data_IF_664741035493
#
_entry.id   IF_664741035493
#
_cell.length_a   1.000
_cell.length_b   1.000
_cell.length_c   1.000
_cell.angle_alpha   90.00
_cell.angle_beta   90.00
_cell.angle_gamma   90.00
#
_symmetry.space_group_name_H-M   'P 1'
#
loop_
_entity.id
_entity.type
_entity.pdbx_description
1 polymer ?
#
# COMPACT_ATOMS: atom_id res chain seq x y z
N UNK A 1 22.75 36.35 42.66
CA UNK A 1 23.38 35.35 41.95
C UNK A 1 21.89 34.28 41.43
N UNK A 2 20.66 35.16 42.03
CA UNK A 2 19.71 34.30 41.43
C UNK A 2 19.05 34.26 40.05
N UNK A 3 19.72 35.10 38.97
CA UNK A 3 19.11 34.96 38.22
C UNK A 3 19.33 34.33 36.56
N UNK A 4 20.55 33.63 36.69
CA UNK A 4 20.93 32.82 35.58
C UNK A 4 20.53 31.47 35.94
N UNK A 5 19.99 31.14 36.77
CA UNK A 5 19.22 29.43 36.54
C UNK A 5 18.25 29.86 35.91
N UNK A 6 17.05 30.81 35.80
CA UNK A 6 16.16 30.81 34.71
C UNK A 6 16.08 30.92 33.13
N UNK A 7 17.27 31.88 33.02
CA UNK A 7 17.59 31.39 31.60
C UNK A 7 17.98 30.43 30.98
N UNK A 8 19.17 29.42 31.64
CA UNK A 8 19.47 28.24 31.33
C UNK A 8 17.86 27.74 30.87
N UNK A 9 17.28 27.36 31.91
CA UNK A 9 16.04 26.39 32.01
C UNK A 9 14.85 27.07 30.96
N UNK A 10 15.00 28.12 30.63
CA UNK A 10 14.18 28.83 28.97
C UNK A 10 14.72 28.02 28.17
N UNK A 11 15.78 28.64 27.63
CA UNK A 11 16.79 27.79 26.55
C UNK A 11 16.94 26.00 26.32
N UNK A 12 17.09 25.43 27.79
CA UNK A 12 16.81 23.90 27.56
C UNK A 12 15.39 24.09 27.23
N UNK A 13 14.46 24.62 27.57
CA UNK A 13 12.94 24.19 27.18
C UNK A 13 12.45 24.20 25.87
N UNK A 14 13.30 25.47 25.38
CA UNK A 14 13.15 25.98 23.54
C UNK A 14 13.61 25.32 22.49
N UNK A 15 14.90 24.26 23.04
CA UNK A 15 15.80 23.51 22.44
C UNK A 15 15.03 21.72 22.22
N UNK A 16 14.32 21.71 23.35
CA UNK A 16 13.77 20.76 23.73
C UNK A 16 12.59 20.58 22.70
N UNK A 17 11.50 21.33 22.89
CA UNK A 17 10.58 21.90 21.96
C UNK A 17 10.70 21.80 20.54
N UNK A 18 12.20 22.48 20.18
CA UNK A 18 12.86 22.74 19.10
C UNK A 18 12.87 20.90 18.14
N UNK A 19 13.15 19.97 19.30
CA UNK A 19 13.61 19.09 18.84
C UNK A 19 12.33 18.37 18.98
N UNK A 20 11.00 18.23 19.54
CA UNK A 20 10.08 17.86 19.51
C UNK A 20 9.39 17.95 18.15
N UNK A 21 9.47 19.30 18.02
CA UNK A 21 8.41 19.78 16.42
C UNK A 21 9.40 19.29 15.19
N UNK A 22 10.38 19.21 15.23
CA UNK A 22 11.41 18.81 14.48
C UNK A 22 11.42 17.56 14.24
N UNK A 23 11.28 16.36 15.26
CA UNK A 23 11.04 14.72 15.21
C UNK A 23 9.71 14.77 14.89
N UNK A 24 8.66 15.46 15.42
CA UNK A 24 7.30 15.44 14.62
C UNK A 24 7.37 16.01 13.32
N UNK A 25 8.31 17.16 12.91
CA UNK A 25 8.09 17.41 10.88
C UNK A 25 8.58 16.23 10.02
N UNK A 26 9.51 15.45 10.83
CA UNK A 26 10.51 14.69 9.98
C UNK A 26 9.47 13.15 10.35
N UNK A 27 8.64 12.70 11.18
CA UNK A 27 7.44 11.87 11.29
C UNK A 27 6.06 11.97 10.41
N UNK A 28 5.78 13.52 10.37
CA UNK A 28 4.94 13.39 8.96
C UNK A 28 5.32 14.23 7.59
N UNK A 29 6.24 13.71 7.02
CA UNK A 29 6.83 14.00 6.04
C UNK A 29 7.46 12.30 5.77
N UNK A 30 7.68 11.78 6.61
CA UNK A 30 8.05 10.20 6.29
C UNK A 30 6.57 9.80 5.32
N UNK A 31 5.51 10.13 5.40
CA UNK A 31 4.70 9.62 4.87
C UNK A 31 3.91 9.72 3.51
N UNK A 32 4.76 10.71 3.18
CA UNK A 32 4.87 10.59 1.59
C UNK A 32 5.60 9.72 0.74
N UNK A 33 6.80 9.53 1.31
CA UNK A 33 7.80 8.14 0.63
C UNK A 33 7.09 6.74 0.23
N UNK A 34 6.75 6.29 -1.01
CA UNK A 34 6.86 4.96 -0.70
C UNK A 34 7.95 3.78 0.03
N UNK A 35 7.52 3.19 1.30
CA UNK A 35 8.18 1.93 1.89
C UNK A 35 9.18 1.67 0.56
N UNK A 36 10.57 1.82 1.41
CA UNK A 36 11.86 0.82 0.69
C UNK A 36 11.29 -0.36 0.24
N UNK A 37 12.08 -1.19 -0.67
CA UNK A 37 12.51 -2.85 -0.90
C UNK A 37 13.35 -3.04 0.22
N UNK A 38 12.69 -4.30 0.69
CA UNK A 38 14.03 -4.39 1.52
C UNK A 38 13.34 -4.28 3.48
N UNK A 39 12.57 -3.38 3.00
CA UNK A 39 11.63 -3.07 4.49
C UNK A 39 10.64 -3.71 4.62
N UNK A 40 10.29 -3.33 5.89
CA UNK A 40 8.49 -4.20 6.22
C UNK A 40 7.80 -3.08 5.82
N UNK A 41 6.26 -4.28 4.80
CA UNK A 41 5.44 -3.14 4.56
C UNK A 41 4.23 -2.93 6.04
N UNK A 42 4.29 -1.52 5.43
CA UNK A 42 3.25 -0.66 6.53
C UNK A 42 1.83 -1.96 6.71
N UNK A 43 1.79 -1.99 7.99
CA UNK A 43 0.52 -2.95 7.99
C UNK A 43 -0.42 -1.96 8.19
N UNK A 44 -2.16 -2.73 7.39
CA UNK A 44 -3.25 -1.73 7.82
C UNK A 44 -4.13 -2.61 8.09
N UNK A 45 -5.34 -1.89 8.42
CA UNK A 45 -6.46 -2.76 8.37
C UNK A 45 -7.72 -1.63 7.18
N UNK A 46 -8.44 -2.34 6.40
CA UNK A 46 -9.03 -1.97 5.87
C UNK A 46 -10.35 -2.81 5.83
N UNK A 47 -11.86 -2.39 4.76
CA UNK A 47 -12.72 -2.82 5.00
C UNK A 47 -12.90 -3.34 3.76
N UNK A 48 -13.24 -4.50 3.18
CA UNK A 48 -13.40 -5.54 1.98
C UNK A 48 -14.43 -4.87 1.00
N UNK A 49 -14.67 -5.63 0.37
CA UNK A 49 -15.82 -5.87 -0.74
C UNK A 49 -16.87 -6.69 0.00
N UNK A 50 -16.34 -7.70 0.81
CA UNK A 50 -17.81 -8.24 1.87
C UNK A 50 -18.35 -7.52 2.73
N UNK A 51 -17.98 -6.58 3.14
CA UNK A 51 -18.25 -6.15 4.49
C UNK A 51 -17.19 -6.06 5.63
N UNK A 52 -16.19 -6.92 5.80
CA UNK A 52 -15.56 -7.34 6.47
C UNK A 52 -13.87 -6.81 6.94
N UNK A 53 -13.54 -6.62 7.50
CA UNK A 53 -11.94 -6.06 8.00
C UNK A 53 -11.22 -6.65 7.45
N UNK A 54 -10.68 -6.73 6.92
CA UNK A 54 -8.79 -7.37 6.54
C UNK A 54 -7.77 -6.72 6.91
N UNK A 55 -7.07 -6.96 7.24
CA UNK A 55 -5.66 -6.78 8.12
C UNK A 55 -4.46 -7.20 7.07
N UNK A 56 -3.55 -6.45 7.07
CA UNK A 56 -2.10 -6.83 6.05
C UNK A 56 -0.89 -8.35 6.60
N UNK A 57 -1.53 -8.29 7.95
CA UNK A 57 -0.99 -9.21 8.85
C UNK A 57 -1.54 -10.88 8.70
N UNK A 58 -2.60 -10.82 8.26
CA UNK A 58 -3.44 -12.09 8.23
C UNK A 58 -3.28 -12.79 6.99
N UNK A 59 -2.27 -11.90 6.00
CA UNK A 59 -1.29 -12.63 5.32
C UNK A 59 -0.16 -13.51 5.67
N UNK A 60 0.25 -13.44 6.59
CA UNK A 60 1.78 -13.91 7.09
C UNK A 60 1.59 -15.29 6.66
N UNK A 61 2.56 -15.81 5.88
CA UNK A 61 3.07 -16.83 5.52
C UNK A 61 2.69 -16.75 4.18
N UNK A 62 1.79 -16.02 3.33
CA UNK A 62 2.05 -16.22 1.84
C UNK A 62 2.37 -14.80 1.59
N UNK A 63 2.42 -14.97 -0.08
CA UNK A 63 3.22 -13.68 -0.63
C UNK A 63 1.50 -13.04 -1.39
N UNK A 64 1.80 -11.55 -1.28
CA UNK A 64 0.66 -10.19 -1.35
C UNK A 64 1.54 -9.51 -2.57
N UNK A 65 0.27 -9.86 -3.63
CA UNK A 65 0.42 -8.51 -4.76
C UNK A 65 -0.67 -7.59 -4.10
N UNK A 66 -0.16 -6.85 -3.88
CA UNK A 66 -1.08 -5.21 -3.55
C UNK A 66 -0.67 -3.65 -4.17
N UNK A 67 -1.24 -4.25 -4.83
CA UNK A 67 -1.85 -3.24 -5.79
C UNK A 67 -2.64 -1.67 -5.38
N UNK A 68 -2.38 -0.81 -6.15
CA UNK A 68 -3.30 0.42 -5.57
C UNK A 68 -4.09 1.16 -6.62
N UNK A 69 -5.09 1.72 -7.17
CA UNK A 69 -5.62 2.11 -8.41
C UNK A 69 -6.49 3.09 -8.34
N UNK A 70 -6.53 4.39 -9.27
CA UNK A 70 -7.38 5.37 -8.97
C UNK A 70 -8.57 4.97 -8.65
N UNK A 71 -9.70 4.06 -9.43
CA UNK A 71 -11.00 3.99 -9.65
C UNK A 71 -11.41 2.85 -9.93
N UNK A 72 -12.85 2.32 -8.98
CA UNK A 72 -13.32 1.34 -9.70
C UNK A 72 -14.31 1.89 -10.91
N UNK A 73 -14.42 0.80 -11.94
CA UNK A 73 -15.44 1.12 -13.43
C UNK A 73 -15.02 1.83 -14.02
N UNK A 74 -13.77 2.03 -14.03
CA UNK A 74 -12.33 2.76 -15.03
C UNK A 74 -11.48 1.61 -16.13
N UNK A 75 -11.65 2.41 -17.51
CA UNK A 75 -11.32 1.22 -18.41
C UNK A 75 -9.69 0.59 -17.88
N UNK A 76 -9.17 1.40 -17.87
CA UNK A 76 -7.85 0.70 -17.14
C UNK A 76 -7.68 0.11 -16.00
N UNK A 77 -8.53 0.82 -15.14
CA UNK A 77 -8.76 -0.13 -13.52
C UNK A 77 -9.31 -1.78 -13.79
N UNK A 78 -10.29 -2.03 -15.08
CA UNK A 78 -11.38 -2.67 -15.36
C UNK A 78 -10.32 -3.40 -16.15
N UNK A 79 -9.22 -2.82 -17.07
CA UNK A 79 -8.61 -3.91 -17.95
C UNK A 79 -7.74 -4.53 -16.42
N UNK A 80 -6.86 -3.96 -15.95
CA UNK A 80 -5.70 -4.35 -14.76
C UNK A 80 -6.30 -5.53 -14.03
N UNK A 81 -7.68 -5.35 -13.16
CA UNK A 81 -8.46 -5.73 -12.28
C UNK A 81 -8.96 -7.89 -13.22
N UNK A 82 -9.47 -7.45 -14.69
CA UNK A 82 -9.84 -8.37 -15.62
C UNK A 82 -8.87 -9.45 -15.09
N UNK A 83 -7.47 -8.97 -15.82
CA UNK A 83 -5.70 -9.60 -15.78
C UNK A 83 -5.14 -10.47 -14.65
N UNK A 84 -5.35 -9.97 -13.55
CA UNK A 84 -5.18 -10.32 -12.69
C UNK A 84 -6.50 -11.55 -12.40
N UNK A 85 -7.95 -11.06 -13.25
CA UNK A 85 -8.97 -12.49 -12.42
C UNK A 85 -8.43 -13.36 -13.37
N UNK A 86 -7.77 -13.18 -14.76
CA UNK A 86 -7.43 -14.15 -15.57
C UNK A 86 -6.56 -15.19 -15.24
N UNK A 87 -5.44 -14.68 -14.58
CA UNK A 87 -4.48 -14.91 -13.63
C UNK A 87 -4.20 -16.03 -12.70
N UNK A 88 -5.41 -15.13 -11.80
CA UNK A 88 -5.65 -15.45 -10.33
C UNK A 88 -5.61 -17.11 -9.86
N UNK A 89 -5.55 -18.36 -10.97
CA UNK A 89 -5.35 -19.16 -10.29
C UNK A 89 -4.08 -19.44 -10.45
N UNK A 90 -2.92 -18.70 -11.33
CA UNK A 90 -1.45 -18.90 -11.56
C UNK A 90 -0.90 -18.76 -10.06
N UNK A 91 -1.68 -17.50 -10.02
CA UNK A 91 -0.93 -16.84 -8.42
C UNK A 91 -1.41 -17.63 -6.84
N UNK A 92 -2.40 -17.81 -6.97
CA UNK A 92 -3.15 -19.06 -6.02
C UNK A 92 -1.76 -20.40 -6.01
N UNK A 93 -1.62 -20.90 -6.97
CA UNK A 93 -0.47 -22.04 -7.34
C UNK A 93 0.62 -21.74 -6.91
N UNK A 94 1.04 -20.42 -6.60
CA UNK A 94 2.25 -19.82 -6.14
C UNK A 94 2.25 -19.57 -4.68
N UNK A 95 0.92 -19.97 -3.75
CA UNK A 95 0.57 -19.22 -2.99
C UNK A 95 0.78 -17.64 -2.59
N UNK A 96 0.25 -16.74 -3.52
CA UNK A 96 0.05 -15.49 -3.95
C UNK A 96 -1.03 -14.94 -3.26
N UNK A 97 -1.63 -14.01 -2.63
CA UNK A 97 -2.93 -13.79 -2.77
C UNK A 97 -2.99 -12.44 -3.51
N UNK A 98 -4.05 -11.92 -3.95
CA UNK A 98 -3.75 -9.94 -4.74
C UNK A 98 -5.04 -9.70 -4.10
N UNK A 99 -4.50 -8.01 -3.73
CA UNK A 99 -5.00 -7.34 -3.14
C UNK A 99 -5.21 -5.65 -3.50
N UNK A 100 -6.31 -5.19 -4.17
CA UNK A 100 -6.63 -4.32 -4.70
C UNK A 100 -6.85 -3.41 -3.69
N UNK A 101 -6.58 -2.05 -3.75
CA UNK A 101 -6.77 -0.67 -2.82
C UNK A 101 -7.27 0.03 -3.85
N UNK A 102 -8.15 0.74 -3.36
CA UNK A 102 -8.90 2.28 -3.62
C UNK A 102 -9.42 3.01 -3.18
N UNK A 103 -9.56 4.29 -3.47
CA UNK A 103 -10.31 5.48 -2.20
C UNK A 103 -12.08 5.16 -2.33
N UNK A 104 -12.25 4.25 -3.04
CA UNK A 104 -13.91 3.77 -3.36
C UNK A 104 -13.96 3.26 -2.47
N UNK A 105 -15.86 3.27 -1.38
CA UNK A 105 -16.31 3.06 -0.69
C UNK A 105 -16.07 1.55 -0.87
N UNK A 106 -16.76 0.25 0.05
CA UNK A 106 -16.57 -0.99 0.02
C UNK A 106 -17.72 -1.68 -0.36
N UNK A 107 -19.13 -0.62 -0.36
CA UNK A 107 -20.13 -1.20 -1.20
C UNK A 107 -20.35 -0.63 -3.05
N UNK A 108 -18.93 -0.02 -3.42
CA UNK A 108 -18.33 0.18 -4.70
C UNK A 108 -17.80 -0.67 -4.66
N UNK A 109 -16.73 -1.52 -4.46
CA UNK A 109 -16.40 -2.48 -4.46
C UNK A 109 -16.82 -4.09 -4.80
N UNK A 110 -17.88 -4.06 -3.94
CA UNK A 110 -18.90 -4.82 -3.67
C UNK A 110 -19.88 -5.26 -5.25
N UNK A 111 -20.03 -3.97 -5.45
CA UNK A 111 -20.43 -3.81 -6.92
C UNK A 111 -19.62 -3.86 -7.98
N UNK A 112 -18.36 -3.51 -7.99
CA UNK A 112 -17.35 -3.80 -9.13
C UNK A 112 -16.87 -5.03 -9.45
N UNK A 113 -16.72 -5.83 -8.24
CA UNK A 113 -16.21 -7.03 -7.77
C UNK A 113 -17.50 -8.33 -8.28
N UNK A 114 -19.23 -8.13 -8.49
CA UNK A 114 -20.00 -8.53 -8.97
C UNK A 114 -20.30 -8.59 -10.50
N UNK A 115 -20.34 -7.13 -10.58
CA UNK A 115 -20.60 -6.88 -12.13
C UNK A 115 -19.62 -7.27 -12.80
N UNK A 116 -17.71 -7.20 -12.55
CA UNK A 116 -16.64 -7.49 -13.45
C UNK A 116 -16.13 -9.02 -12.86
N UNK A 117 -16.75 -9.90 -11.84
CA UNK A 117 -16.42 -11.10 -11.89
C UNK A 117 -15.36 -11.64 -11.00
N UNK A 118 -14.93 -10.81 -10.04
CA UNK A 118 -13.94 -10.78 -9.67
C UNK A 118 -13.88 -11.18 -7.84
N UNK A 119 -12.68 -12.43 -8.23
CA UNK A 119 -12.98 -13.19 -6.84
C UNK A 119 -11.22 -13.22 -5.65
N UNK A 120 -10.63 -12.15 -5.82
CA UNK A 120 -10.07 -11.49 -5.02
C UNK A 120 -10.04 -10.34 -4.11
N UNK A 121 -9.44 -10.39 -3.02
CA UNK A 121 -10.05 -8.97 -2.13
C UNK A 121 -9.62 -7.65 -2.81
N UNK A 122 -10.97 -6.55 -2.71
CA UNK A 122 -11.03 -5.08 -3.01
C UNK A 122 -10.82 -4.85 -1.19
N UNK A 123 -10.00 -3.68 -1.54
CA UNK A 123 -10.17 -2.78 0.16
C UNK A 123 -10.39 -1.29 0.08
N UNK A 124 -11.37 -0.80 0.68
CA UNK A 124 -11.31 0.47 0.38
C UNK A 124 -10.63 1.65 1.65
N UNK A 125 -9.92 2.31 0.83
CA UNK A 125 -9.18 3.38 1.59
C UNK A 125 -9.92 5.23 1.81
N UNK A 126 -11.01 5.06 1.83
CA UNK A 126 -11.67 6.28 1.30
C UNK A 126 -10.90 7.96 2.35
N UNK A 127 -10.33 7.56 2.76
CA UNK A 127 -9.44 8.47 3.21
C UNK A 127 -8.28 8.48 2.64
N UNK A 128 -7.73 7.70 2.00
CA UNK A 128 -6.46 7.86 1.55
C UNK A 128 -4.58 7.66 2.88
N UNK A 129 -5.67 6.93 3.47
CA UNK A 129 -4.28 7.04 5.09
C UNK A 129 -3.44 5.90 4.39
N UNK A 130 -3.76 4.55 3.84
CA UNK A 130 -2.98 3.26 3.19
C UNK A 130 -2.32 3.99 2.37
N UNK A 131 -2.87 4.53 1.13
CA UNK A 131 -2.42 4.75 0.11
C UNK A 131 -1.62 5.79 0.29
N UNK A 132 -1.66 6.71 0.99
CA UNK A 132 -0.54 7.72 1.93
C UNK A 132 1.16 7.26 2.38
N UNK A 133 0.61 5.94 3.10
CA UNK A 133 1.50 5.25 3.86
C UNK A 133 1.98 4.63 2.70
N UNK A 134 2.12 3.97 1.47
CA UNK A 134 2.08 3.33 0.62
C UNK A 134 3.05 4.60 -0.80
N UNK A 135 3.18 5.81 -0.55
CA UNK A 135 3.46 6.49 -1.40
C UNK A 135 2.40 6.89 -2.62
N UNK A 136 1.32 5.96 -2.67
CA UNK A 136 1.13 5.85 -3.95
C UNK A 136 -0.83 6.49 -4.02
N UNK A 137 -0.42 7.86 -3.63
CA UNK A 137 -1.29 8.86 -4.10
C UNK A 137 -1.17 10.08 -5.07
N UNK A 138 -1.72 10.24 -6.27
CA UNK A 138 -2.16 10.76 -6.84
C UNK A 138 -2.48 12.10 -6.47
N UNK A 139 -1.95 13.22 -6.43
CA UNK A 139 -2.59 14.75 -6.07
C UNK A 139 -2.92 15.65 -7.04
N UNK A 140 -4.33 15.81 -7.71
CA UNK A 140 -4.85 16.14 -8.78
C UNK A 140 -5.76 17.75 -7.81
N UNK A 141 -4.78 18.41 -7.36
CA UNK A 141 -4.87 19.90 -6.99
C UNK A 141 -6.47 19.46 -5.81
N UNK A 142 -7.76 19.98 -6.35
CA UNK A 142 -8.61 20.03 -5.28
C UNK A 142 -9.18 18.35 -4.88
N UNK A 143 -8.50 17.38 -5.66
CA UNK A 143 -9.15 15.73 -5.58
C UNK A 143 -7.58 15.12 -5.35
N UNK A 144 -8.04 14.14 -4.45
CA UNK A 144 -6.89 12.75 -4.51
C UNK A 144 -7.15 11.67 -5.08
N UNK A 145 -6.57 11.03 -5.71
CA UNK A 145 -6.46 9.28 -6.50
C UNK A 145 -5.44 8.21 -5.74
N UNK A 146 -5.99 7.15 -5.56
CA UNK A 146 -4.34 6.61 -5.53
C UNK A 146 -3.99 6.52 -7.23
N UNK A 147 -2.36 6.28 -6.73
CA UNK A 147 -1.47 6.20 -8.06
C UNK A 147 -1.65 4.65 -8.33
N UNK A 148 -1.59 4.20 -9.55
CA UNK A 148 -1.14 2.90 -9.69
C UNK A 148 0.44 2.19 -9.71
N UNK A 149 0.38 2.18 -8.31
CA UNK A 149 1.84 1.23 -8.04
C UNK A 149 1.06 0.05 -7.36
N UNK A 150 2.26 -1.18 -7.62
CA UNK A 150 1.76 -2.31 -7.19
C UNK A 150 2.86 -2.41 -6.32
N UNK A 151 3.04 -3.37 -4.97
CA UNK A 151 4.40 -3.87 -3.87
C UNK A 151 4.06 -5.71 -4.13
N UNK A 152 5.85 -6.29 -4.12
CA UNK A 152 5.06 -7.76 -3.72
C UNK A 152 5.66 -7.66 -2.55
N UNK A 153 4.99 -8.01 -1.76
CA UNK A 153 5.42 -9.02 -0.11
C UNK A 153 5.24 -9.92 0.02
N UNK A 154 6.64 -10.73 0.43
CA UNK A 154 6.63 -12.06 0.75
C UNK A 154 6.33 -12.41 1.90
N UNK A 155 6.21 -13.57 2.15
CA UNK A 155 5.85 -14.36 3.27
C UNK A 155 6.08 -14.23 4.92
N UNK A 156 7.34 -13.33 4.74
CA UNK A 156 7.45 -12.38 6.05
C UNK A 156 6.88 -10.96 5.99
N UNK A 157 6.68 -10.53 5.03
CA UNK A 157 5.61 -9.45 5.00
C UNK A 157 6.80 -7.92 4.97
N UNK A 158 7.81 -8.68 3.98
CA UNK A 158 8.46 -7.37 3.45
C UNK A 158 8.41 -7.14 2.26
N UNK A 159 8.65 -5.66 1.80
CA UNK A 159 9.10 -5.42 0.38
C UNK A 159 9.61 -6.30 -0.13
N UNK A 160 9.17 -6.77 -1.52
CA UNK A 160 10.52 -7.34 -2.17
C UNK A 160 10.77 -6.79 -3.95
N UNK A 161 9.33 -6.18 -3.83
CA UNK A 161 9.36 -4.93 -5.37
C UNK A 161 8.26 -4.52 -4.87
N UNK A 162 8.43 -3.37 -5.82
CA UNK A 162 7.96 -2.02 -6.42
C UNK A 162 7.70 -1.68 -7.61
N UNK A 163 6.46 -1.54 -8.13
CA UNK A 163 6.44 -1.43 -9.60
C UNK A 163 5.09 0.29 -9.16
N UNK A 164 6.37 1.27 -9.84
CA UNK A 164 5.99 2.78 -9.62
C UNK A 164 4.76 3.45 -11.28
N UNK A 165 5.16 2.92 -12.26
CA UNK A 165 4.74 2.92 -13.73
C UNK A 165 4.06 1.65 -14.29
N UNK A 166 2.73 1.70 -13.97
CA UNK A 166 2.47 0.47 -14.25
C UNK A 166 1.22 0.23 -15.54
N UNK A 167 1.27 -0.39 -16.40
CA UNK A 167 0.56 -0.53 -17.80
C UNK A 167 -0.14 -1.47 -17.31
N UNK A 168 -1.79 -1.35 -17.31
CA UNK A 168 -2.54 -2.12 -16.98
C UNK A 168 -2.93 -3.69 -17.79
N UNK A 169 -2.36 -3.19 -18.85
CA UNK A 169 -2.77 -3.94 -20.53
C UNK A 169 -1.88 -5.28 -20.23
N UNK A 170 -0.86 -5.13 -19.11
CA UNK A 170 0.45 -6.24 -19.25
C UNK A 170 0.93 -6.57 -17.74
N UNK A 171 0.50 -6.05 -17.05
CA UNK A 171 0.79 -6.00 -15.14
C UNK A 171 0.84 -7.32 -14.77
N UNK A 172 -0.36 -7.92 -14.84
CA UNK A 172 -0.13 -8.96 -14.32
C UNK A 172 0.71 -10.16 -14.87
N UNK A 173 0.73 -10.04 -15.93
CA UNK A 173 2.20 -10.78 -16.64
C UNK A 173 3.18 -10.87 -16.36
N UNK A 174 3.38 -9.25 -16.37
CA UNK A 174 5.19 -8.71 -15.52
C UNK A 174 4.93 -9.36 -13.69
N UNK A 175 4.40 -9.27 -13.21
CA UNK A 175 3.90 -9.85 -11.66
C UNK A 175 4.42 -11.16 -11.26
N UNK A 176 3.56 -12.27 -12.55
CA UNK A 176 3.57 -13.31 -12.53
C UNK A 176 5.47 -13.79 -12.60
N UNK A 177 5.92 -13.09 -14.07
CA UNK A 177 7.13 -13.59 -14.17
C UNK A 177 8.27 -12.84 -13.22
N UNK A 178 8.23 -12.02 -12.31
CA UNK A 178 8.94 -11.09 -11.35
C UNK A 178 8.83 -12.49 -10.04
N UNK A 179 7.42 -12.92 -9.50
CA UNK A 179 7.19 -13.36 -8.41
C UNK A 179 8.07 -15.44 -9.04
N UNK A 180 8.17 -15.26 -10.36
CA UNK A 180 8.70 -16.63 -10.72
C UNK A 180 10.10 -16.48 -10.22
N UNK A 181 10.40 -15.71 -10.86
CA UNK A 181 12.25 -15.34 -10.15
C UNK A 181 12.18 -15.12 -8.73
N UNK A 182 11.27 -14.43 -7.94
CA UNK A 182 11.85 -13.94 -6.39
C UNK A 182 11.60 -15.03 -5.71
N UNK A 183 10.68 -15.81 -5.94
CA UNK A 183 10.86 -17.36 -5.28
C UNK A 183 11.49 -18.25 -5.35
N UNK A 184 12.21 -18.46 -6.12
CA UNK A 184 14.14 -18.59 -6.16
C UNK A 184 14.47 -18.91 -5.77
N UNK A 185 14.60 -17.16 -5.69
CA UNK A 185 16.17 -16.72 -4.57
C UNK A 185 16.11 -17.23 -3.36
N UNK A 186 16.67 -17.71 -2.49
CA UNK A 186 16.61 -17.99 -1.34
C UNK A 186 16.79 -16.40 -0.77
N UNK A 187 15.53 -15.93 0.47
CA UNK A 187 16.01 -15.18 1.38
C UNK A 187 17.27 -14.98 1.88
N UNK A 188 17.85 -13.85 1.84
CA UNK A 188 19.28 -13.56 1.94
C UNK A 188 19.11 -13.24 3.77
N UNK A 189 19.65 -14.06 4.66
CA UNK A 189 19.94 -14.85 5.77
C UNK A 189 20.35 -13.26 6.73
#
# INVERSE_FOLDING_TARGET
MAEWHGMWWKVFLVLVVAVLVGAAYNALRASDKAPAVGGAAPDFTLMSQEGKPVNLHDFRGKWVVLYFYPKDFTSGCTTEAHNFQRDLAQYEQKGVAIVGVSADSFESHQKFCTKEGLNFKLLADPDHKVSGEYGSIMNLGVKKLSSRHTFIINADGVIVKEYMDVNPGKHSEEVLADLTQLQQTPAAK
#
